data_IF_613613201277
#
_entry.id   IF_613613201277
#
_cell.length_a   1.000
_cell.length_b   1.000
_cell.length_c   1.000
_cell.angle_alpha   90.00
_cell.angle_beta   90.00
_cell.angle_gamma   90.00
#
_symmetry.space_group_name_H-M   'P 1'
#
loop_
_entity.id
_entity.type
_entity.pdbx_description
1 polymer ?
#
# COMPACT_ATOMS: atom_id res chain seq x y z
N UNK A 1 -3.01 6.14 14.77
CA UNK A 1 -3.14 7.17 13.41
C UNK A 1 -2.65 6.29 11.82
N UNK A 2 -3.46 6.91 10.88
CA UNK A 2 -3.92 6.72 9.72
C UNK A 2 -2.31 6.26 9.03
N UNK A 3 -2.54 5.06 8.07
CA UNK A 3 -0.79 4.89 7.11
C UNK A 3 -1.17 5.40 5.81
N UNK A 4 -0.20 6.28 5.24
CA UNK A 4 -0.37 6.24 4.00
C UNK A 4 1.13 6.11 2.67
N UNK A 5 0.84 5.33 1.85
CA UNK A 5 2.44 5.28 0.95
C UNK A 5 1.43 6.12 0.46
N UNK A 6 3.17 7.03 -0.02
CA UNK A 6 3.02 8.38 -0.84
C UNK A 6 4.43 8.04 -1.78
N UNK A 7 4.61 9.03 -2.78
CA UNK A 7 5.32 9.07 -3.36
C UNK A 7 6.90 10.04 -2.93
N UNK A 8 7.73 9.52 -2.81
CA UNK A 8 8.92 9.97 -1.98
C UNK A 8 8.70 11.88 -2.76
N UNK A 9 8.81 11.77 -3.60
CA UNK A 9 8.98 13.28 -4.45
C UNK A 9 7.82 14.24 -3.80
N UNK A 10 6.74 14.14 -3.06
CA UNK A 10 5.33 14.37 -2.02
C UNK A 10 6.38 14.90 -1.07
N UNK A 11 7.23 14.19 -0.56
CA UNK A 11 8.08 14.47 0.82
C UNK A 11 9.07 15.21 0.93
N UNK A 12 9.66 15.73 -0.32
CA UNK A 12 10.28 16.84 -0.25
C UNK A 12 9.69 18.13 -0.61
N UNK A 13 8.82 17.96 -0.68
CA UNK A 13 7.74 19.37 -0.70
C UNK A 13 7.68 19.97 0.98
N UNK A 14 7.43 21.32 1.09
CA UNK A 14 7.21 21.97 2.29
C UNK A 14 6.42 23.28 2.59
N UNK A 15 5.17 23.18 2.95
CA UNK A 15 4.30 21.93 3.52
C UNK A 15 4.09 20.58 2.67
N UNK A 16 4.42 19.28 3.19
CA UNK A 16 4.13 18.18 1.95
C UNK A 16 2.21 18.35 1.30
N UNK A 17 2.09 17.64 0.71
CA UNK A 17 0.97 17.95 -0.79
C UNK A 17 0.70 16.53 -0.83
N UNK A 18 -0.59 16.41 -0.25
CA UNK A 18 -1.52 14.99 -0.96
C UNK A 18 -2.42 15.60 -1.96
N UNK A 19 -2.85 14.46 -2.75
CA UNK A 19 -3.59 15.17 -3.93
C UNK A 19 -4.00 13.98 -3.96
N UNK A 20 -5.39 13.90 -4.90
CA UNK A 20 -5.80 12.85 -5.95
C UNK A 20 -7.09 12.00 -4.64
N UNK A 21 -6.93 10.83 -5.52
CA UNK A 21 -7.58 9.52 -3.77
C UNK A 21 -7.17 9.97 -2.23
N UNK A 22 -5.64 10.07 -2.50
CA UNK A 22 -5.53 10.34 -0.87
C UNK A 22 -5.62 11.51 -0.20
N UNK A 23 -6.75 12.78 -0.63
CA UNK A 23 -6.97 14.12 0.01
C UNK A 23 -7.88 13.75 -0.16
N UNK A 24 -8.67 12.81 -0.74
CA UNK A 24 -10.43 12.52 -1.18
C UNK A 24 -10.55 11.54 0.52
N UNK A 25 -9.22 10.55 0.42
CA UNK A 25 -9.54 9.49 1.71
C UNK A 25 -9.38 10.06 2.44
N UNK A 26 -8.58 11.23 2.99
CA UNK A 26 -8.29 11.73 4.23
C UNK A 26 -9.50 12.99 4.87
N UNK A 27 -9.95 13.46 3.46
CA UNK A 27 -11.26 14.21 4.06
C UNK A 27 -12.24 13.95 3.99
N UNK A 28 -12.80 13.10 2.88
CA UNK A 28 -14.22 12.54 3.02
C UNK A 28 -14.38 10.98 3.71
N UNK A 29 -13.50 10.18 3.62
CA UNK A 29 -13.84 8.79 3.87
C UNK A 29 -13.24 8.97 5.75
N UNK A 30 -11.93 9.33 6.11
CA UNK A 30 -11.71 9.42 7.55
C UNK A 30 -12.06 10.38 8.26
N UNK A 31 -12.39 11.89 7.37
CA UNK A 31 -12.81 13.03 8.08
C UNK A 31 -11.77 13.38 8.75
N UNK A 32 -10.75 13.56 8.54
CA UNK A 32 -9.37 14.07 9.28
C UNK A 32 -9.25 15.53 9.06
N UNK A 33 -9.13 16.25 10.15
CA UNK A 33 -8.93 17.95 10.24
C UNK A 33 -7.89 18.02 10.76
N UNK A 34 -7.62 19.32 10.49
CA UNK A 34 -6.55 20.16 10.88
C UNK A 34 -5.92 20.11 12.27
N UNK A 35 -4.87 19.63 12.78
CA UNK A 35 -4.11 19.23 13.75
C UNK A 35 -4.37 17.55 14.44
N UNK A 36 -4.88 16.79 12.90
CA UNK A 36 -4.59 15.63 13.04
C UNK A 36 -3.13 15.13 12.94
N UNK A 37 -2.72 13.56 13.41
CA UNK A 37 -1.54 13.12 12.62
C UNK A 37 -2.02 12.13 11.72
N UNK A 38 -1.33 12.00 11.10
CA UNK A 38 -1.01 10.72 9.86
C UNK A 38 0.27 10.10 9.73
N UNK A 39 0.22 9.20 9.17
CA UNK A 39 2.01 8.35 9.11
C UNK A 39 2.63 8.52 7.19
N UNK A 40 3.01 9.33 7.06
CA UNK A 40 3.51 8.94 5.35
C UNK A 40 4.74 8.07 5.37
N UNK A 41 4.55 7.15 4.17
CA UNK A 41 5.19 5.66 4.33
C UNK A 41 6.19 5.84 2.57
N UNK A 42 7.26 6.10 2.63
CA UNK A 42 7.97 6.19 1.37
C UNK A 42 8.71 5.12 0.46
N UNK A 43 7.94 3.76 1.19
CA UNK A 43 8.55 2.47 0.91
C UNK A 43 9.96 2.07 0.73
N UNK A 44 10.63 2.71 1.49
CA UNK A 44 12.14 2.32 2.10
C UNK A 44 12.34 2.17 3.30
N UNK A 45 11.27 2.00 4.02
CA UNK A 45 11.47 1.22 5.52
C UNK A 45 11.22 2.63 6.43
N UNK A 46 12.02 4.50 5.97
CA UNK A 46 11.26 4.93 6.63
C UNK A 46 9.32 5.26 6.95
N UNK A 47 9.44 5.56 7.96
CA UNK A 47 8.12 6.42 8.52
C UNK A 47 8.47 7.61 8.54
N UNK A 48 6.95 8.76 8.85
CA UNK A 48 7.42 9.77 9.09
C UNK A 48 5.61 10.65 9.25
N UNK A 49 5.47 11.18 10.45
CA UNK A 49 4.47 11.56 11.09
C UNK A 49 4.32 12.90 10.88
N UNK A 50 3.47 13.13 10.25
CA UNK A 50 2.84 14.54 9.72
C UNK A 50 1.71 14.69 10.55
N UNK A 51 1.52 16.64 10.66
CA UNK A 51 0.40 17.01 11.10
C UNK A 51 -0.14 17.64 9.80
N UNK A 52 -1.74 17.43 9.77
CA UNK A 52 -2.59 18.14 8.84
C UNK A 52 -2.74 19.44 9.46
N UNK A 53 -1.88 20.64 8.31
CA UNK A 53 -2.28 21.67 8.59
C UNK A 53 -3.64 21.92 7.75
N UNK A 54 -3.99 21.77 6.58
CA UNK A 54 -5.22 22.08 5.69
C UNK A 54 -5.80 20.62 5.48
N UNK A 55 -7.43 20.79 5.15
CA UNK A 55 -8.01 19.59 4.73
C UNK A 55 -8.52 19.89 3.98
N UNK A 56 -8.56 19.64 2.62
CA UNK A 56 -9.66 19.43 1.64
C UNK A 56 -9.87 18.31 0.67
N UNK A 57 -10.84 18.47 -0.33
CA UNK A 57 -11.23 16.55 -1.14
C UNK A 57 -10.35 16.68 -2.25
N UNK A 58 -9.68 17.96 -2.46
CA UNK A 58 -9.16 18.71 -3.86
C UNK A 58 -7.29 18.51 -2.96
N UNK A 59 -7.52 18.46 -2.16
CA UNK A 59 -5.59 18.26 -1.21
C UNK A 59 -5.68 18.85 -0.09
N UNK A 60 -4.85 17.79 1.00
CA UNK A 60 -4.34 18.37 2.15
C UNK A 60 -3.19 18.45 2.20
N UNK A 61 -2.75 19.39 3.08
CA UNK A 61 -1.61 20.02 3.04
C UNK A 61 -1.16 19.71 5.01
N UNK A 62 -0.11 19.26 4.87
CA UNK A 62 0.57 18.31 6.07
C UNK A 62 2.06 18.83 6.65
N UNK A 63 2.56 19.24 7.37
CA UNK A 63 3.96 19.40 8.27
C UNK A 63 4.75 18.33 8.65
N UNK A 64 6.24 17.59 8.44
CA UNK A 64 6.14 16.86 8.96
C UNK A 64 6.38 17.21 9.95
N UNK A 65 6.49 15.87 11.17
CA UNK A 65 7.24 16.75 12.41
C UNK A 65 8.23 15.58 12.71
N UNK A 66 8.26 14.64 12.52
CA UNK A 66 8.91 13.56 13.01
C UNK A 66 9.23 12.28 12.08
N UNK A 67 10.84 11.82 11.70
CA UNK A 67 10.91 10.82 10.89
C UNK A 67 11.29 9.57 11.79
N UNK A 68 11.16 8.32 12.21
CA UNK A 68 11.24 7.24 12.26
C UNK A 68 11.71 5.85 11.33
N UNK A 69 12.32 5.19 11.77
CA UNK A 69 12.48 4.03 11.04
C UNK A 69 12.12 2.46 11.89
N UNK A 70 11.12 2.39 11.50
CA UNK A 70 10.38 1.33 12.05
C UNK A 70 10.73 -0.35 11.74
N UNK A 71 11.48 -0.88 13.18
CA UNK A 71 11.39 -2.29 12.58
C UNK A 71 10.39 -2.98 12.55
N UNK A 72 9.40 -2.70 11.21
CA UNK A 72 8.10 -3.54 10.67
C UNK A 72 8.27 -4.28 9.92
N UNK A 73 9.56 -4.60 9.31
CA UNK A 73 9.51 -5.45 8.55
C UNK A 73 10.00 -7.21 8.83
N UNK A 74 9.71 -8.33 8.68
CA UNK A 74 10.38 -9.52 8.88
C UNK A 74 11.68 -9.36 8.54
N UNK A 75 12.69 -10.16 9.12
CA UNK A 75 13.96 -10.27 9.30
C UNK A 75 14.46 -11.69 7.53
N UNK A 76 13.06 -12.45 7.21
CA UNK A 76 13.33 -13.01 5.95
C UNK A 76 12.49 -12.38 4.90
N UNK A 77 13.31 -12.54 3.90
CA UNK A 77 13.05 -12.35 2.78
C UNK A 77 11.80 -13.53 1.98
N UNK A 78 10.74 -13.42 2.47
CA UNK A 78 9.30 -14.61 1.86
C UNK A 78 9.15 -14.18 0.69
N UNK A 79 9.26 -15.27 -0.34
CA UNK A 79 9.03 -14.95 -2.13
C UNK A 79 7.77 -16.22 -2.04
N UNK A 80 6.42 -15.56 -2.07
CA UNK A 80 4.83 -16.43 -2.54
C UNK A 80 4.89 -16.74 -3.82
N UNK A 81 5.21 -18.05 -4.56
CA UNK A 81 4.79 -18.61 -6.02
C UNK A 81 3.21 -18.99 -5.47
N UNK A 82 2.47 -18.55 -6.17
CA UNK A 82 0.98 -18.43 -5.88
C UNK A 82 0.08 -19.26 -7.22
N UNK A 83 -0.17 -20.52 -7.19
CA UNK A 83 -1.00 -20.84 -8.12
C UNK A 83 -2.60 -20.05 -7.94
N UNK A 84 -2.60 -19.96 -9.30
CA UNK A 84 -3.89 -18.47 -9.25
C UNK A 84 -5.47 -19.67 -9.10
N UNK A 85 -6.33 -19.15 -7.90
CA UNK A 85 -7.24 -20.04 -7.86
C UNK A 85 -8.19 -19.60 -8.29
N UNK A 86 -9.24 -19.85 -8.87
CA UNK A 86 -10.27 -19.19 -9.04
C UNK A 86 -11.23 -18.69 -8.40
N UNK A 87 -11.48 -16.97 -8.69
CA UNK A 87 -12.55 -16.34 -8.04
C UNK A 87 -11.53 -15.30 -7.13
N UNK A 88 -12.28 -14.56 -6.35
CA UNK A 88 -11.43 -13.35 -5.22
C UNK A 88 -10.58 -14.19 -4.01
N UNK A 89 -10.54 -15.68 -4.46
CA UNK A 89 -9.56 -16.12 -3.47
C UNK A 89 -8.30 -15.86 -3.08
N UNK A 90 -7.59 -15.44 -4.37
CA UNK A 90 -6.39 -14.55 -4.62
C UNK A 90 -5.75 -13.25 -4.09
N UNK A 91 -7.09 -12.70 -4.03
CA UNK A 91 -7.24 -11.25 -3.48
C UNK A 91 -7.05 -11.01 -1.76
N UNK A 92 -7.97 -12.71 -1.36
CA UNK A 92 -7.51 -12.87 0.39
C UNK A 92 -5.79 -13.56 0.90
N UNK A 93 -5.48 -14.19 -0.33
CA UNK A 93 -4.18 -15.01 -0.13
C UNK A 93 -2.98 -13.19 -0.31
N UNK A 94 -3.15 -12.20 -1.08
CA UNK A 94 -2.33 -10.98 -1.19
C UNK A 94 -3.30 -10.68 0.36
N UNK A 95 -4.09 -10.41 0.86
CA UNK A 95 -4.21 -9.48 1.44
C UNK A 95 -3.58 -10.26 2.76
N UNK A 96 -3.83 -11.41 3.20
CA UNK A 96 -3.29 -12.02 4.39
C UNK A 96 -1.99 -12.12 4.10
N UNK A 97 -1.16 -12.78 2.58
CA UNK A 97 0.58 -12.84 2.91
C UNK A 97 1.02 -11.25 2.55
N UNK A 98 0.15 -10.31 2.71
CA UNK A 98 0.80 -9.18 3.11
C UNK A 98 1.29 -8.66 4.51
N UNK A 99 0.20 -9.06 5.53
CA UNK A 99 0.00 -9.16 6.95
C UNK A 99 0.81 -10.21 7.34
N UNK A 100 1.49 -10.95 7.00
CA UNK A 100 1.83 -12.27 7.42
C UNK A 100 3.75 -12.01 6.71
N UNK A 101 3.88 -10.84 6.63
CA UNK A 101 5.44 -10.52 5.52
C UNK A 101 6.09 -11.37 4.30
N UNK A 102 4.76 -11.72 3.35
CA UNK A 102 5.29 -11.91 2.51
C UNK A 102 5.81 -10.56 1.46
N UNK A 103 7.32 -10.78 1.29
CA UNK A 103 8.23 -9.76 0.43
C UNK A 103 7.79 -9.93 -1.14
N UNK A 104 7.46 -10.75 -1.49
CA UNK A 104 7.08 -11.07 -3.01
C UNK A 104 6.25 -12.02 -3.57
N UNK A 105 5.37 -11.51 -4.40
CA UNK A 105 3.94 -12.31 -4.78
C UNK A 105 4.43 -12.90 -6.17
N UNK A 106 4.55 -14.02 -6.90
CA UNK A 106 4.77 -14.37 -7.70
C UNK A 106 3.35 -15.23 -8.39
N UNK A 107 2.50 -14.39 -9.32
CA UNK A 107 1.12 -15.40 -9.33
C UNK A 107 1.75 -16.77 -10.47
N UNK A 108 1.25 -17.70 -10.08
CA UNK A 108 1.78 -19.04 -11.40
C UNK A 108 0.15 -19.57 -12.01
N UNK A 109 0.40 -19.59 -13.57
CA UNK A 109 -0.66 -20.12 -14.27
C UNK A 109 0.27 -21.45 -14.24
N UNK A 110 -0.60 -23.04 -13.40
CA UNK A 110 -0.49 -24.31 -13.58
C UNK A 110 -1.04 -24.85 -14.00
N UNK A 111 -0.96 -26.32 -14.11
CA UNK A 111 -1.59 -27.21 -15.43
C UNK A 111 -3.23 -27.72 -15.02
N UNK A 112 -3.25 -27.55 -13.68
CA UNK A 112 -4.50 -27.58 -13.24
C UNK A 112 -5.18 -26.29 -12.62
N UNK A 113 -4.50 -25.11 -12.97
CA UNK A 113 -5.40 -24.11 -13.36
C UNK A 113 -6.84 -23.60 -14.00
N UNK A 114 -7.93 -24.16 -13.52
CA UNK A 114 -8.94 -23.81 -13.87
C UNK A 114 -9.35 -22.49 -14.67
N UNK A 115 -9.90 -22.44 -16.23
CA UNK A 115 -10.18 -21.49 -16.54
C UNK A 115 -9.53 -19.99 -16.59
N UNK A 116 -8.26 -20.13 -16.57
CA UNK A 116 -7.62 -18.69 -16.04
C UNK A 116 -6.54 -19.22 -17.40
N UNK A 117 -6.25 -17.96 -17.99
CA UNK A 117 -4.90 -18.19 -19.46
C UNK A 117 -4.38 -16.52 -19.19
N UNK A 118 -2.87 -16.48 -19.48
CA UNK A 118 -2.03 -15.74 -19.08
C UNK A 118 -2.92 -14.14 -19.45
N UNK A 119 -3.45 -13.89 -20.67
CA UNK A 119 -4.07 -12.83 -21.31
C UNK A 119 -5.29 -12.54 -19.92
N UNK A 120 -5.59 -13.46 -18.97
CA UNK A 120 -6.69 -12.83 -18.20
C UNK A 120 -5.81 -12.47 -16.72
N UNK A 121 -4.12 -12.51 -16.96
CA UNK A 121 -3.67 -11.87 -15.91
C UNK A 121 -3.15 -10.26 -16.22
N UNK A 122 -4.00 -9.40 -16.66
CA UNK A 122 -3.79 -8.03 -17.74
C UNK A 122 -3.35 -6.73 -16.54
N UNK A 123 -3.42 -5.93 -16.72
CA UNK A 123 -2.96 -4.59 -16.15
C UNK A 123 -3.66 -4.14 -15.20
N UNK A 124 -5.31 -3.68 -15.39
CA UNK A 124 -6.03 -4.02 -14.62
C UNK A 124 -6.47 -4.74 -13.46
N UNK A 125 -6.08 -6.12 -13.69
CA UNK A 125 -5.96 -7.30 -12.39
C UNK A 125 -4.72 -6.57 -11.85
N UNK A 126 -3.99 -6.68 -11.98
CA UNK A 126 -2.04 -6.31 -11.42
C UNK A 126 -2.48 -5.21 -10.45
N UNK A 127 -3.04 -4.17 -11.04
CA UNK A 127 -3.17 -2.74 -10.64
C UNK A 127 -4.22 -3.21 -9.34
N UNK A 128 -5.34 -3.70 -9.44
CA UNK A 128 -6.32 -4.34 -8.59
C UNK A 128 -5.48 -4.88 -7.45
N UNK A 129 -4.93 -5.56 -7.83
CA UNK A 129 -3.65 -7.09 -7.26
C UNK A 129 -3.02 -5.84 -6.19
N UNK A 130 -2.12 -5.01 -6.58
CA UNK A 130 -1.30 -3.79 -6.11
C UNK A 130 -1.78 -3.04 -4.85
N UNK A 131 -3.04 -2.55 -5.28
CA UNK A 131 -4.19 -1.58 -4.43
C UNK A 131 -4.21 -3.02 -3.27
N UNK A 132 -4.50 -3.39 -3.31
CA UNK A 132 -5.02 -4.91 -1.85
C UNK A 132 -3.94 -5.12 -1.00
N UNK A 133 -2.64 -4.94 -2.12
CA UNK A 133 -1.11 -5.13 -0.86
C UNK A 133 -1.16 -3.87 -0.43
N UNK A 134 -1.19 -2.76 -1.42
CA UNK A 134 -1.21 -1.40 -0.93
C UNK A 134 -1.74 -1.28 0.75
N UNK A 135 -3.08 -1.50 0.51
CA UNK A 135 -4.09 -1.38 1.56
C UNK A 135 -3.65 -2.25 2.61
N UNK A 136 -3.57 -3.72 2.82
CA UNK A 136 -2.86 -4.61 3.51
C UNK A 136 -1.80 -4.32 4.57
N UNK A 137 -0.82 -3.71 3.64
CA UNK A 137 0.54 -2.90 4.29
C UNK A 137 0.27 -1.84 5.09
N UNK A 138 -0.36 -1.08 4.47
CA UNK A 138 -0.77 -0.08 5.82
C UNK A 138 -1.71 -0.32 6.76
N UNK A 139 -2.50 -1.19 6.50
CA UNK A 139 -3.29 -1.53 7.50
C UNK A 139 -2.46 -2.54 8.76
N UNK A 140 -1.58 -3.61 8.38
CA UNK A 140 -0.87 -3.90 9.59
C UNK A 140 0.65 -3.70 9.37
N UNK A 141 0.83 -2.06 9.65
CA UNK A 141 1.81 -1.35 9.60
C UNK A 141 3.26 -1.32 9.00
N UNK A 142 3.00 -2.51 7.97
CA UNK A 142 4.54 -2.77 6.83
C UNK A 142 4.82 -1.38 6.92
N UNK A 143 6.23 -1.17 6.30
CA UNK A 143 7.03 0.14 5.67
C UNK A 143 7.29 0.16 3.89
N UNK A 144 7.79 -1.19 3.91
CA UNK A 144 7.82 -1.73 2.52
C UNK A 144 6.13 -2.54 1.86
N UNK A 145 5.95 -2.13 0.91
CA UNK A 145 5.21 -2.31 -0.59
C UNK A 145 5.79 -4.30 -0.73
N UNK A 146 4.84 -5.06 -0.88
CA UNK A 146 5.48 -6.20 -1.07
C UNK A 146 5.35 -6.16 -2.77
N UNK A 147 6.11 -6.60 -3.68
CA UNK A 147 5.84 -6.85 -4.87
C UNK A 147 4.93 -7.63 -5.29
N UNK A 148 4.37 -7.80 -6.53
CA UNK A 148 3.40 -8.19 -7.42
C UNK A 148 4.20 -8.12 -8.37
N UNK A 149 4.36 -9.36 -8.85
CA UNK A 149 5.12 -9.70 -10.54
C UNK A 149 4.26 -10.14 -11.37
N UNK A 150 4.39 -9.67 -12.93
CA UNK A 150 3.61 -10.22 -13.61
C UNK A 150 3.44 -11.85 -13.79
N UNK A 151 2.62 -12.42 -13.95
CA UNK A 151 2.86 -13.66 -14.64
C UNK A 151 3.12 -14.73 -15.88
#
# INVERSE_FOLDING_TARGET
MHRFFVDPRALAERPVRLRGDLAHQCARVLRLAPGDHIMLLDNTGAAYTACLLAVSPREVLAEIVERIEPQAEPGIRLELFQAVPRAKKIEWVLQKGTELGVSVFTPVIAERCQGLSPADLDGPKLDRWRKIVTEAAEQSGRTRLPVVEPA
#
